data_IF_683990460862
#
_entry.id   IF_683990460862
#
_cell.length_a   1.000
_cell.length_b   1.000
_cell.length_c   1.000
_cell.angle_alpha   90.00
_cell.angle_beta   90.00
_cell.angle_gamma   90.00
#
_symmetry.space_group_name_H-M   'P 1'
#
loop_
_entity.id
_entity.type
_entity.pdbx_description
1 polymer ?
#
# COMPACT_ATOMS: atom_id res chain seq x y z
N UNK A 1 -8.50 21.03 0.34
CA UNK A 1 -8.22 20.07 1.65
C UNK A 1 -7.50 18.87 1.05
N UNK A 2 -8.04 18.17 0.52
CA UNK A 2 -7.43 16.68 0.73
C UNK A 2 -6.58 16.64 -0.29
N UNK A 3 -6.29 17.10 -1.19
CA UNK A 3 -5.02 17.03 -1.99
C UNK A 3 -3.75 17.32 -1.18
N UNK A 4 -3.78 18.53 -0.18
CA UNK A 4 -2.53 18.94 0.84
C UNK A 4 -2.35 17.71 1.87
N UNK A 5 -3.40 17.08 2.33
CA UNK A 5 -3.81 16.18 2.85
C UNK A 5 -3.22 15.06 2.33
N UNK A 6 -3.16 14.74 0.99
CA UNK A 6 -2.53 13.82 0.40
C UNK A 6 -1.31 13.60 -0.07
N UNK A 7 -0.50 15.42 0.07
CA UNK A 7 0.54 15.39 0.09
C UNK A 7 1.50 15.69 1.45
N UNK A 8 0.39 15.85 2.94
CA UNK A 8 0.96 15.55 3.88
C UNK A 8 1.71 14.00 4.22
N UNK A 9 0.45 12.94 3.78
CA UNK A 9 0.31 11.92 4.01
C UNK A 9 1.86 11.02 3.66
N UNK A 10 1.94 11.48 2.23
CA UNK A 10 3.44 10.93 1.59
C UNK A 10 4.85 11.43 2.23
N UNK A 11 4.68 12.80 2.64
CA UNK A 11 5.76 13.89 3.04
C UNK A 11 6.53 13.04 4.41
N UNK A 12 7.77 12.51 4.44
CA UNK A 12 8.47 12.13 5.23
C UNK A 12 9.69 12.93 5.44
N UNK A 13 9.94 13.99 6.40
CA UNK A 13 11.15 15.17 6.53
C UNK A 13 12.37 13.93 6.55
N UNK A 14 13.40 15.08 6.54
CA UNK A 14 14.39 14.28 7.00
C UNK A 14 14.73 14.60 8.40
N UNK A 15 15.42 13.32 8.87
CA UNK A 15 15.84 13.29 10.53
C UNK A 15 17.05 14.48 10.57
N UNK A 16 16.79 15.28 11.82
CA UNK A 16 17.28 16.41 12.02
C UNK A 16 18.78 16.14 12.65
N UNK A 17 19.43 16.57 12.21
CA UNK A 17 21.56 16.81 12.42
C UNK A 17 21.84 15.36 11.62
N UNK A 18 21.03 14.75 10.61
CA UNK A 18 21.21 13.81 9.74
C UNK A 18 22.81 13.94 8.87
N UNK A 19 23.14 14.84 8.64
CA UNK A 19 24.62 15.23 8.08
C UNK A 19 25.48 14.63 9.36
N UNK A 20 25.89 14.64 10.89
CA UNK A 20 26.28 14.39 11.55
C UNK A 20 26.04 12.81 11.74
N UNK A 21 24.49 12.09 11.78
CA UNK A 21 24.35 10.79 12.19
C UNK A 21 25.03 10.08 10.72
N UNK A 22 25.16 10.42 9.73
CA UNK A 22 26.06 9.24 8.72
C UNK A 22 27.55 9.23 9.11
N UNK A 23 28.05 9.98 10.10
CA UNK A 23 29.63 9.69 9.96
C UNK A 23 29.64 8.98 11.37
N UNK A 24 28.22 8.40 12.03
CA UNK A 24 28.44 7.15 12.87
C UNK A 24 28.68 5.56 12.16
N UNK A 25 29.60 4.83 12.70
CA UNK A 25 29.57 3.70 12.20
C UNK A 25 28.61 2.44 12.22
N UNK A 26 27.45 2.95 12.97
CA UNK A 26 26.41 2.09 13.18
C UNK A 26 25.45 2.84 12.18
N UNK A 27 25.43 3.64 11.29
CA UNK A 27 24.54 4.57 10.28
C UNK A 27 23.97 3.40 9.40
N UNK A 28 22.72 2.81 9.40
CA UNK A 28 21.93 2.00 8.93
C UNK A 28 21.73 2.91 7.33
N UNK A 29 22.00 4.12 6.45
CA UNK A 29 21.50 4.54 5.45
C UNK A 29 20.30 5.46 5.56
N UNK A 30 19.18 5.16 6.88
CA UNK A 30 18.17 5.91 6.98
C UNK A 30 18.06 7.24 6.99
N UNK A 31 17.43 8.13 6.56
CA UNK A 31 17.39 9.31 6.13
C UNK A 31 16.20 9.98 6.81
N UNK A 32 15.45 9.18 6.90
CA UNK A 32 13.67 9.69 6.73
C UNK A 32 12.76 9.38 7.94
N UNK A 33 12.32 10.57 8.25
CA UNK A 33 11.44 10.01 10.31
C UNK A 33 10.65 9.06 9.51
N UNK A 34 9.76 7.84 10.08
CA UNK A 34 8.94 6.98 9.72
C UNK A 34 7.59 8.11 9.26
N UNK A 35 6.26 7.46 8.42
CA UNK A 35 4.99 8.41 9.19
C UNK A 35 4.62 8.58 10.62
N UNK A 36 3.92 9.39 10.67
CA UNK A 36 3.11 9.50 12.03
C UNK A 36 2.13 11.06 11.51
N UNK A 37 0.67 9.95 12.14
CA UNK A 37 -0.49 10.38 11.88
C UNK A 37 -0.57 11.92 12.69
N UNK A 38 0.17 11.89 14.00
CA UNK A 38 0.11 13.57 14.80
C UNK A 38 0.32 14.44 14.14
N UNK A 39 1.83 14.15 13.34
CA UNK A 39 1.85 15.52 12.62
C UNK A 39 1.19 15.99 11.28
N UNK A 40 0.19 15.11 10.69
CA UNK A 40 -0.07 15.32 9.19
C UNK A 40 -0.89 16.78 9.39
N UNK A 41 -1.47 17.20 10.43
CA UNK A 41 -2.32 18.56 10.14
C UNK A 41 -1.46 19.80 10.13
N UNK A 42 -0.58 19.65 10.84
CA UNK A 42 0.85 20.07 10.91
C UNK A 42 1.65 20.57 9.66
N UNK A 43 1.61 19.62 8.59
CA UNK A 43 2.36 19.29 7.64
C UNK A 43 0.95 20.23 6.66
N UNK A 44 -0.11 19.76 6.71
CA UNK A 44 -1.24 20.09 6.21
C UNK A 44 -0.90 21.95 6.08
N UNK A 45 -0.96 22.21 7.13
CA UNK A 45 -0.85 23.89 6.88
C UNK A 45 0.35 24.49 6.48
N UNK A 46 1.79 23.89 6.88
CA UNK A 46 2.82 24.40 6.11
C UNK A 46 2.54 23.81 4.78
N UNK A 47 1.99 23.13 3.79
CA UNK A 47 1.76 22.66 2.59
C UNK A 47 0.65 23.78 2.09
N UNK A 48 -0.09 24.92 2.72
CA UNK A 48 -0.64 25.50 2.28
C UNK A 48 -0.03 26.70 1.63
N UNK A 49 0.99 27.07 1.78
CA UNK A 49 2.19 27.90 1.60
C UNK A 49 3.18 27.23 0.03
N UNK A 50 3.14 25.98 0.13
CA UNK A 50 3.95 25.28 -0.79
C UNK A 50 3.22 26.05 -2.48
N UNK A 51 4.20 25.14 -3.29
CA UNK A 51 4.35 25.91 -4.57
C UNK A 51 3.03 25.10 -5.18
N UNK A 52 1.88 25.35 -5.89
CA UNK A 52 0.73 24.47 -6.38
C UNK A 52 1.58 23.91 -7.07
N UNK A 53 2.09 23.66 -7.98
CA UNK A 53 2.71 22.37 -8.99
C UNK A 53 3.50 21.35 -7.89
N UNK A 54 3.86 21.44 -7.17
CA UNK A 54 3.99 20.44 -5.94
C UNK A 54 3.64 19.85 -5.42
N UNK A 55 2.25 20.30 -5.64
CA UNK A 55 0.76 19.71 -4.57
C UNK A 55 0.28 18.99 -5.67
N UNK A 56 0.31 19.58 -6.81
CA UNK A 56 -0.43 18.75 -7.92
C UNK A 56 0.08 17.48 -8.50
N UNK A 57 1.54 18.18 -8.28
CA UNK A 57 2.68 16.20 -9.15
C UNK A 57 2.80 15.74 -8.38
N UNK A 58 2.81 15.94 -6.61
CA UNK A 58 2.48 14.71 -5.77
C UNK A 58 0.87 13.60 -5.98
N UNK A 59 -0.27 14.72 -6.79
CA UNK A 59 -1.30 13.74 -6.78
C UNK A 59 -1.51 13.22 -7.84
N UNK A 60 -0.50 13.90 -8.66
CA UNK A 60 -0.13 12.73 -9.97
C UNK A 60 0.51 11.90 -10.14
N UNK A 61 1.52 11.67 -9.26
CA UNK A 61 2.59 10.62 -8.85
C UNK A 61 1.76 9.51 -7.70
N UNK A 62 0.56 9.98 -7.08
CA UNK A 62 0.16 9.09 -6.60
C UNK A 62 -0.91 8.69 -7.63
N UNK A 63 -1.74 9.18 -8.07
CA UNK A 63 -2.81 8.54 -9.14
C UNK A 63 -2.10 7.29 -10.07
N UNK A 64 -0.87 7.98 -10.78
CA UNK A 64 0.10 7.00 -11.66
C UNK A 64 0.56 6.17 -11.29
N UNK A 65 0.76 6.18 -9.75
CA UNK A 65 1.39 4.38 -8.73
C UNK A 65 0.13 3.92 -8.54
N UNK A 66 -1.15 4.32 -7.70
CA UNK A 66 -2.65 3.62 -8.50
C UNK A 66 -2.59 3.12 -9.86
N UNK A 67 -2.63 3.88 -10.38
CA UNK A 67 -2.56 3.16 -11.99
C UNK A 67 -2.33 1.50 -12.11
N UNK A 68 -0.95 1.75 -11.98
CA UNK A 68 0.27 1.25 -12.06
C UNK A 68 0.22 0.02 -11.45
N UNK A 69 0.04 0.26 -9.75
CA UNK A 69 -0.65 -1.30 -9.31
C UNK A 69 -1.80 -1.86 -9.71
N UNK A 70 -2.68 -1.14 -10.41
CA UNK A 70 -4.20 -1.94 -11.00
C UNK A 70 -4.34 -2.32 -11.55
N UNK A 71 -3.00 -2.30 -12.64
CA UNK A 71 -3.00 -2.58 -14.07
C UNK A 71 -1.94 -3.16 -14.47
N UNK A 72 -0.60 -2.97 -13.89
CA UNK A 72 0.95 -3.83 -14.10
C UNK A 72 0.72 -5.19 -14.06
N UNK A 73 2.11 -5.59 -15.03
CA UNK A 73 1.83 -6.63 -15.02
C UNK A 73 3.90 -6.52 -14.16
N UNK A 74 4.00 -7.01 -13.12
CA UNK A 74 5.52 -6.89 -12.56
C UNK A 74 6.11 -8.56 -12.75
N UNK A 75 7.23 -8.10 -13.70
CA UNK A 75 8.39 -9.29 -13.62
C UNK A 75 8.74 -9.25 -12.10
N UNK A 76 9.01 -10.39 -11.16
CA UNK A 76 9.25 -11.06 -10.34
C UNK A 76 9.63 -12.77 -10.21
N UNK A 77 10.81 -12.68 -9.72
CA UNK A 77 11.78 -13.93 -9.54
C UNK A 77 11.19 -14.67 -11.15
N UNK A 78 11.11 -14.55 -12.62
CA UNK A 78 11.06 -15.16 -13.61
C UNK A 78 9.82 -15.10 -13.82
N UNK A 79 8.83 -14.66 -13.03
CA UNK A 79 7.39 -14.99 -13.37
C UNK A 79 6.54 -13.78 -13.73
N UNK A 80 5.66 -13.55 -14.85
CA UNK A 80 5.11 -12.05 -14.51
C UNK A 80 3.38 -12.07 -13.55
N UNK A 81 4.17 -11.22 -12.37
CA UNK A 81 2.37 -11.14 -11.49
C UNK A 81 1.75 -10.27 -11.97
N UNK A 82 0.61 -10.92 -11.96
CA UNK A 82 -0.78 -9.34 -12.12
C UNK A 82 -1.07 -9.17 -11.12
N UNK A 83 -1.04 -8.04 -10.61
CA UNK A 83 -1.38 -7.34 -9.60
C UNK A 83 -3.20 -7.16 -9.53
N UNK A 84 -3.68 -6.93 -10.96
CA UNK A 84 -4.96 -6.61 -10.81
C UNK A 84 -6.33 -7.30 -10.17
N UNK A 85 -5.58 -8.67 -9.94
CA UNK A 85 -6.57 -9.51 -9.42
C UNK A 85 -6.56 -9.77 -8.12
N UNK A 86 -6.71 -8.53 -7.55
CA UNK A 86 -6.21 -8.37 -6.20
C UNK A 86 -7.78 -6.72 -6.13
N UNK A 87 -7.70 -6.06 -7.34
CA UNK A 87 -8.57 -4.97 -7.43
C UNK A 87 -9.63 -5.53 -7.85
N UNK A 88 -9.91 -6.42 -8.96
CA UNK A 88 -11.36 -6.63 -10.08
C UNK A 88 -12.01 -7.03 -8.54
N UNK A 89 -12.72 -6.61 -8.09
CA UNK A 89 -14.26 -6.73 -7.81
C UNK A 89 -14.57 -8.09 -8.47
N UNK A 90 -15.31 -9.13 -8.26
CA UNK A 90 -15.67 -9.82 -8.74
C UNK A 90 -17.65 -9.55 -9.20
N UNK A 91 -17.78 -9.54 -10.40
CA UNK A 91 -18.78 -9.08 -11.19
C UNK A 91 -19.90 -9.78 -10.78
N UNK A 92 -20.22 -10.80 -10.40
CA UNK A 92 -21.05 -11.38 -9.47
C UNK A 92 -21.66 -11.15 -8.19
N UNK A 93 -21.00 -9.68 -7.55
CA UNK A 93 -21.61 -9.72 -6.20
C UNK A 93 -22.52 -8.36 -6.71
N UNK A 94 -23.67 -8.29 -6.88
CA UNK A 94 -24.20 -7.01 -6.70
C UNK A 94 -24.62 -5.78 -5.77
N UNK A 95 -23.02 -5.66 -5.48
CA UNK A 95 -22.49 -4.58 -4.40
C UNK A 95 -21.67 -3.83 -4.85
N UNK A 96 -21.23 -2.88 -5.34
CA UNK A 96 -20.44 -1.76 -5.78
C UNK A 96 -19.78 -1.05 -4.79
N UNK A 97 -19.89 -1.57 -3.07
CA UNK A 97 -19.76 -1.07 -2.01
C UNK A 97 -17.76 -0.89 -1.35
N UNK A 98 -17.78 -2.35 -1.42
CA UNK A 98 -16.88 -3.15 -1.34
C UNK A 98 -15.09 -2.84 -2.36
N UNK A 99 -15.15 -2.58 -3.52
CA UNK A 99 -13.78 -1.75 -4.32
C UNK A 99 -12.89 -0.61 -3.46
N UNK A 100 -13.71 0.24 -2.43
CA UNK A 100 -12.69 1.15 -2.08
C UNK A 100 -12.25 0.56 -0.07
N UNK A 101 -12.94 -0.87 -0.11
CA UNK A 101 -12.79 -1.21 1.26
C UNK A 101 -11.27 -2.42 0.98
N UNK A 102 -10.85 -2.81 -0.13
CA UNK A 102 -9.94 -3.74 -0.55
C UNK A 102 -8.35 -3.47 0.25
N UNK A 103 -7.89 -2.18 0.37
CA UNK A 103 -6.76 -2.57 0.89
C UNK A 103 -6.76 -2.07 2.44
N UNK A 104 -7.97 -1.37 3.51
CA UNK A 104 -8.15 -1.37 4.89
C UNK A 104 -8.10 -3.00 5.17
N UNK A 105 -9.28 -3.15 4.34
CA UNK A 105 -9.84 -5.45 4.56
C UNK A 105 -8.88 -5.86 4.45
N UNK A 106 -7.53 -5.84 3.74
CA UNK A 106 -7.17 -6.83 3.34
C UNK A 106 -5.58 -6.43 4.82
N UNK A 107 -5.41 -5.34 4.83
CA UNK A 107 -4.56 -4.97 6.67
C UNK A 107 -5.04 -5.86 7.45
N UNK A 108 -5.76 -5.66 7.41
CA UNK A 108 -6.75 -6.22 8.99
C UNK A 108 -6.99 -7.41 8.70
N UNK A 109 -7.46 -8.24 7.54
CA UNK A 109 -7.05 -9.50 8.05
C UNK A 109 -5.72 -10.14 7.70
N UNK A 110 -4.66 -9.58 7.48
CA UNK A 110 -3.42 -9.97 7.57
C UNK A 110 -2.66 -9.69 8.89
N UNK A 111 -3.30 -8.72 9.47
CA UNK A 111 -3.42 -8.27 10.83
C UNK A 111 -3.65 -9.85 11.77
N UNK A 112 -5.12 -10.36 11.58
CA UNK A 112 -5.69 -10.79 12.08
C UNK A 112 -5.44 -12.15 12.23
N UNK A 113 -4.79 -12.61 10.83
CA UNK A 113 -4.07 -13.69 10.49
C UNK A 113 -2.30 -13.62 10.81
N UNK A 114 -2.06 -12.78 12.12
CA UNK A 114 -0.57 -12.89 12.49
C UNK A 114 0.68 -13.15 11.58
N UNK A 115 0.67 -13.11 10.38
CA UNK A 115 1.11 -13.68 9.10
C UNK A 115 2.88 -12.07 9.26
N UNK A 116 2.10 -11.06 9.84
CA UNK A 116 3.33 -10.02 10.21
C UNK A 116 2.98 -9.24 11.37
N UNK A 117 2.57 -9.91 11.99
CA UNK A 117 2.02 -9.53 13.46
C UNK A 117 1.11 -8.46 13.59
N UNK A 118 0.91 -7.34 14.76
CA UNK A 118 0.18 -6.64 15.20
C UNK A 118 0.16 -5.55 14.13
N UNK A 119 -0.80 -5.22 14.29
CA UNK A 119 -1.39 -4.09 12.84
C UNK A 119 0.10 -2.84 12.89
N UNK A 120 0.57 -2.72 13.62
CA UNK A 120 1.80 -1.73 13.74
C UNK A 120 2.79 -2.31 12.98
N UNK A 121 3.17 -3.57 13.18
CA UNK A 121 4.14 -4.58 12.44
C UNK A 121 3.34 -4.58 10.82
N UNK A 122 2.42 -4.74 10.78
CA UNK A 122 1.73 -4.64 9.23
C UNK A 122 2.58 -3.23 8.46
N UNK A 123 2.50 -1.74 9.01
CA UNK A 123 2.24 -0.69 8.93
C UNK A 123 3.62 -0.42 8.92
N UNK A 124 4.76 -1.10 8.98
CA UNK A 124 6.29 -1.06 9.20
C UNK A 124 6.51 -1.98 7.85
N UNK A 125 5.68 -3.09 7.60
CA UNK A 125 5.84 -3.79 6.47
C UNK A 125 6.15 -3.27 5.16
N UNK A 126 7.38 -3.30 4.39
CA UNK A 126 7.48 -3.08 2.96
C UNK A 126 5.98 -3.22 2.07
N UNK A 127 5.30 -1.89 1.37
CA UNK A 127 4.53 -1.93 0.47
C UNK A 127 4.73 -3.33 -0.30
N UNK A 128 5.84 -3.51 -0.85
CA UNK A 128 5.58 -4.64 -2.19
C UNK A 128 6.09 -6.21 -1.56
N UNK A 129 5.77 -6.32 -0.16
CA UNK A 129 6.26 -7.68 0.42
C UNK A 129 4.77 -7.95 1.13
N UNK A 130 3.86 -6.41 1.12
CA UNK A 130 2.59 -6.88 1.78
C UNK A 130 1.78 -7.48 0.00
N UNK A 131 1.75 -6.37 -0.56
CA UNK A 131 1.20 -6.94 -1.88
C UNK A 131 1.71 -8.18 -2.94
N UNK A 132 2.85 -8.30 -2.58
CA UNK A 132 3.14 -10.11 -3.08
C UNK A 132 2.50 -11.23 -2.19
N UNK A 133 2.31 -10.92 -1.11
CA UNK A 133 1.62 -11.49 -0.12
C UNK A 133 -0.05 -11.39 0.01
N UNK A 134 -0.61 -10.66 -0.67
CA UNK A 134 -2.18 -10.20 -0.99
C UNK A 134 -2.02 -11.59 -1.74
N UNK A 135 -1.50 -10.96 -3.17
CA UNK A 135 -1.38 -11.75 -4.47
C UNK A 135 -1.17 -13.09 -4.16
N UNK A 136 -0.51 -13.83 -3.28
CA UNK A 136 -0.41 -15.58 -3.45
C UNK A 136 -1.52 -15.76 -2.39
N UNK A 137 -1.81 -14.65 -1.19
CA UNK A 137 -3.56 -15.62 -0.71
C UNK A 137 -4.66 -15.54 -1.85
N UNK A 138 -4.60 -14.25 -2.02
CA UNK A 138 -6.14 -14.40 -3.30
C UNK A 138 -5.97 -16.13 -4.56
N UNK A 139 -4.57 -15.86 -5.14
CA UNK A 139 -4.27 -17.15 -6.27
C UNK A 139 -4.90 -18.13 -5.06
N UNK A 140 -4.03 -18.49 -3.97
CA UNK A 140 -4.61 -19.88 -2.95
C UNK A 140 -6.39 -19.78 -3.18
N UNK A 141 -6.53 -18.94 -3.02
CA UNK A 141 -8.49 -18.65 -2.60
C UNK A 141 -9.02 -18.91 -3.59
N UNK A 142 -8.55 -18.49 -5.23
CA UNK A 142 -9.38 -18.79 -6.65
C UNK A 142 -8.82 -20.41 -6.92
N UNK A 143 -7.66 -20.70 -6.45
CA UNK A 143 -7.86 -22.40 -6.52
C UNK A 143 -8.63 -23.18 -5.71
N UNK A 144 -8.75 -22.96 -4.60
CA UNK A 144 -9.98 -23.68 -3.79
C UNK A 144 -10.63 -23.60 -3.98
N UNK A 145 -11.63 -22.44 -4.62
CA UNK A 145 -13.01 -22.09 -5.10
C UNK A 145 -13.14 -23.01 -6.07
N UNK A 146 -12.33 -22.93 -6.92
CA UNK A 146 -11.88 -23.32 -8.31
C UNK A 146 -12.22 -25.08 -8.35
N UNK A 147 -12.02 -25.56 -6.93
CA UNK A 147 -12.10 -26.91 -6.30
C UNK A 147 -13.42 -27.01 -5.72
N UNK A 148 -13.95 -26.66 -5.15
CA UNK A 148 -15.17 -26.51 -4.40
C UNK A 148 -16.12 -26.81 -5.92
N UNK A 149 -15.67 -25.51 -5.95
CA UNK A 149 -17.27 -25.46 -8.33
C UNK A 149 -16.92 -26.93 -8.25
N UNK A 150 -16.18 -27.04 -8.96
CA UNK A 150 -15.83 -28.79 -9.44
C UNK A 150 -16.21 -29.74 -8.87
N UNK A 151 -16.32 -29.68 -7.53
CA UNK A 151 -16.60 -30.98 -6.84
C UNK A 151 -18.33 -30.67 -6.53
N UNK A 152 -19.10 -29.64 -6.73
CA UNK A 152 -20.26 -29.22 -6.84
C UNK A 152 -20.76 -29.79 -7.69
N UNK A 153 -20.41 -30.03 -8.66
CA UNK A 153 -20.49 -30.11 -10.25
C UNK A 153 -20.51 -31.39 -10.75
N UNK A 154 -19.82 -31.94 -9.64
CA UNK A 154 -19.76 -33.92 -9.91
C UNK A 154 -20.67 -34.39 -9.22
N UNK A 155 -21.70 -33.88 -7.80
CA UNK A 155 -22.36 -34.33 -7.27
C UNK A 155 -24.00 -33.59 -7.57
#
# INVERSE_FOLDING_TARGET
>A
DLLLQLTATLYRPKKNFHFIRKSLPKYDGDCRVPFNAYFTDKYVKSFQYAPIGFVFGTYLFFGAMQQYITSAEIPWAGKIINLSILFDSDSKSTEPEHAGLGMDAVLMSMAEGGSFGNIDQVMQTPFWTIMLKMYDIRIRNLEQQKQLDSYDKHH
#
